data_IF_121391146422
#
_entry.id   IF_121391146422
#
_cell.length_a   1.000
_cell.length_b   1.000
_cell.length_c   1.000
_cell.angle_alpha   90.00
_cell.angle_beta   90.00
_cell.angle_gamma   90.00
#
_symmetry.space_group_name_H-M   'P 1'
#
loop_
_entity.id
_entity.type
_entity.pdbx_description
1 polymer ?
#
# COMPACT_ATOMS: atom_id res chain seq x y z
N UNK A 1 -10.39 -0.73 33.20
CA UNK A 1 -10.04 0.96 32.35
C UNK A 1 -11.63 1.11 31.13
N UNK A 2 -12.10 1.53 31.48
CA UNK A 2 -13.47 2.29 30.16
C UNK A 2 -13.34 2.49 29.19
N UNK A 3 -12.57 1.78 28.22
CA UNK A 3 -11.96 2.14 26.65
C UNK A 3 -13.07 3.38 26.30
N UNK A 4 -12.47 4.85 26.14
CA UNK A 4 -13.31 5.57 25.67
C UNK A 4 -14.20 5.13 24.18
N UNK A 5 -15.55 5.88 24.33
CA UNK A 5 -16.44 5.28 23.06
C UNK A 5 -15.33 5.11 21.83
N UNK A 6 -15.45 4.59 21.06
CA UNK A 6 -14.71 4.58 19.96
C UNK A 6 -16.14 5.42 18.36
N UNK A 7 -14.82 6.40 17.56
CA UNK A 7 -15.64 6.86 16.86
C UNK A 7 -15.71 6.53 15.42
N UNK A 8 -16.67 6.11 15.28
CA UNK A 8 -17.26 4.86 14.20
C UNK A 8 -17.16 5.94 12.93
N UNK A 9 -17.76 7.33 12.81
CA UNK A 9 -18.13 8.27 12.06
C UNK A 9 -17.13 9.71 11.74
N UNK A 10 -16.67 9.62 10.70
CA UNK A 10 -15.61 10.76 10.38
C UNK A 10 -16.32 11.66 9.36
N UNK A 11 -16.00 12.79 9.52
CA UNK A 11 -16.37 13.62 8.63
C UNK A 11 -15.51 14.37 7.27
N UNK A 12 -15.98 14.63 6.09
CA UNK A 12 -14.47 14.84 5.34
C UNK A 12 -13.10 16.11 5.35
N UNK A 13 -13.55 17.16 6.25
CA UNK A 13 -12.93 17.73 7.06
C UNK A 13 -12.18 16.98 8.20
N UNK A 14 -12.93 16.15 9.25
CA UNK A 14 -11.57 15.76 9.72
C UNK A 14 -11.30 14.72 9.28
N UNK A 15 -11.21 13.99 8.14
CA UNK A 15 -9.95 13.07 7.44
C UNK A 15 -9.22 13.67 6.60
N UNK A 16 -9.21 15.10 6.30
CA UNK A 16 -8.30 15.70 5.72
C UNK A 16 -7.27 16.40 6.71
N UNK A 17 -7.93 17.08 7.94
CA UNK A 17 -6.79 17.27 9.01
C UNK A 17 -6.13 16.25 9.16
N UNK A 18 -6.13 14.53 9.09
CA UNK A 18 -5.36 13.78 9.54
C UNK A 18 -4.58 13.14 8.22
N UNK A 19 -4.76 13.95 7.41
CA UNK A 19 -3.63 13.44 6.35
C UNK A 19 -2.06 13.80 6.25
N UNK A 20 -0.93 12.79 6.27
CA UNK A 20 0.45 12.58 6.70
C UNK A 20 0.73 12.23 5.96
N UNK A 21 1.98 12.79 5.56
CA UNK A 21 3.08 12.23 4.39
C UNK A 21 3.72 11.01 4.76
N UNK A 22 4.17 10.05 3.67
CA UNK A 22 4.71 9.03 3.86
C UNK A 22 5.87 9.10 2.70
N UNK A 23 6.46 8.30 2.72
CA UNK A 23 8.05 8.16 1.90
C UNK A 23 8.26 6.33 2.24
N UNK A 24 8.41 6.06 1.32
CA UNK A 24 9.21 4.59 1.44
C UNK A 24 10.49 4.50 0.62
N UNK A 25 11.64 3.88 2.23
CA UNK A 25 13.20 3.82 1.70
C UNK A 25 13.59 3.30 1.24
N UNK A 26 12.60 2.03 -0.08
CA UNK A 26 13.24 1.11 -0.94
C UNK A 26 12.87 1.92 -2.60
N UNK A 27 11.87 3.19 -2.50
CA UNK A 27 12.25 3.68 -3.66
C UNK A 27 12.27 5.12 -3.37
N UNK A 28 12.91 6.08 -3.76
CA UNK A 28 13.14 7.26 -3.56
C UNK A 28 12.25 8.77 -3.89
N UNK A 29 11.68 8.47 -5.07
CA UNK A 29 10.83 9.45 -5.70
C UNK A 29 9.02 8.34 -4.77
N UNK A 30 8.83 7.84 -3.95
CA UNK A 30 7.82 7.54 -3.24
C UNK A 30 7.31 8.35 -2.14
N UNK A 31 6.70 9.34 -2.56
CA UNK A 31 6.03 10.14 -1.42
C UNK A 31 4.46 10.19 -1.58
N UNK A 32 3.46 10.26 -0.88
CA UNK A 32 2.26 10.52 -0.75
C UNK A 32 1.69 11.27 0.59
N UNK A 33 0.46 11.58 0.72
CA UNK A 33 0.01 12.31 1.89
C UNK A 33 -1.35 10.93 2.05
N UNK A 34 -1.99 10.51 3.04
CA UNK A 34 -2.29 9.57 3.61
C UNK A 34 -3.45 9.93 4.74
N UNK A 35 -4.38 9.39 4.68
CA UNK A 35 -5.39 9.44 5.54
C UNK A 35 -5.57 7.66 6.28
N UNK A 36 -5.48 6.82 6.77
CA UNK A 36 -5.56 5.54 7.58
C UNK A 36 -7.47 5.09 8.02
N UNK A 37 -8.00 5.42 7.18
CA UNK A 37 -9.35 5.44 7.36
C UNK A 37 -10.21 4.50 8.34
N UNK A 38 -9.52 3.26 7.71
CA UNK A 38 -9.94 2.12 8.65
C UNK A 38 -9.23 2.25 10.07
N UNK A 39 -7.93 2.40 10.40
CA UNK A 39 -7.59 3.46 11.81
C UNK A 39 -8.09 3.82 12.52
N UNK A 40 -8.53 4.97 11.99
CA UNK A 40 -9.53 5.68 12.58
C UNK A 40 -10.71 5.28 12.92
N UNK A 41 -10.79 4.52 12.60
CA UNK A 41 -12.36 3.51 12.86
C UNK A 41 -12.23 2.73 13.75
N UNK A 42 -10.55 2.31 14.33
CA UNK A 42 -10.26 1.15 15.13
C UNK A 42 -10.53 -0.23 14.53
N UNK A 43 -10.81 -0.67 13.06
CA UNK A 43 -10.86 -1.44 12.31
C UNK A 43 -9.08 -2.34 12.11
N UNK A 44 -8.93 -3.73 12.00
CA UNK A 44 -7.76 -4.09 12.45
C UNK A 44 -7.29 -5.31 11.63
N UNK A 45 -8.62 -5.65 10.79
CA UNK A 45 -8.32 -6.68 9.90
C UNK A 45 -8.05 -6.19 8.42
N UNK A 46 -8.71 -5.05 8.04
CA UNK A 46 -8.53 -4.43 6.63
C UNK A 46 -8.08 -3.06 6.82
N UNK A 47 -7.26 -2.85 5.68
CA UNK A 47 -6.70 -0.88 5.97
C UNK A 47 -7.52 -0.25 4.78
N UNK A 48 -7.75 0.81 5.11
CA UNK A 48 -8.53 1.47 3.82
C UNK A 48 -7.77 2.65 4.36
N UNK A 49 -7.48 3.26 3.30
CA UNK A 49 -6.39 4.45 3.30
C UNK A 49 -6.85 5.73 1.96
N UNK A 50 -7.24 7.07 2.58
CA UNK A 50 -7.53 7.74 1.74
C UNK A 50 -5.96 8.65 1.38
N UNK A 51 -5.78 8.57 0.02
CA UNK A 51 -4.27 8.69 -0.52
C UNK A 51 -4.21 9.42 -1.58
N UNK A 52 -3.11 10.60 -1.61
CA UNK A 52 -3.27 11.57 -2.81
C UNK A 52 -1.53 11.63 -2.97
N UNK A 53 -1.48 11.37 -4.21
CA UNK A 53 -0.42 11.69 -4.60
C UNK A 53 0.41 12.66 -5.43
N UNK A 54 1.23 13.41 -5.08
CA UNK A 54 1.43 14.45 -5.72
C UNK A 54 1.97 14.45 -6.95
N UNK A 55 2.27 15.58 -7.78
CA UNK A 55 2.81 15.46 -9.22
C UNK A 55 4.33 14.94 -9.03
N UNK A 56 4.54 14.27 -9.90
CA UNK A 56 5.76 13.61 -10.25
C UNK A 56 6.30 12.48 -8.98
N UNK A 57 4.98 11.66 -8.16
CA UNK A 57 5.88 11.11 -7.20
C UNK A 57 5.00 9.44 -7.53
N UNK A 58 5.37 8.94 -6.73
CA UNK A 58 5.20 7.35 -6.97
C UNK A 58 4.93 7.01 -5.26
N UNK A 59 3.73 5.96 -5.66
CA UNK A 59 3.32 5.77 -4.38
C UNK A 59 3.93 5.06 -3.03
N UNK A 60 4.46 3.51 -4.38
CA UNK A 60 5.39 2.73 -3.50
C UNK A 60 7.16 2.20 -3.91
N UNK A 61 7.70 1.71 -4.08
CA UNK A 61 8.06 0.60 -4.69
C UNK A 61 7.86 -0.44 -5.31
N UNK A 62 8.21 -0.69 -6.80
CA UNK A 62 7.35 -1.56 -7.41
C UNK A 62 7.16 -2.59 -6.83
N UNK A 63 6.63 -3.57 -6.50
CA UNK A 63 6.48 -4.35 -5.81
C UNK A 63 4.75 -5.58 -5.11
N UNK A 64 5.34 -6.62 -5.09
CA UNK A 64 3.91 -8.26 -4.94
C UNK A 64 4.09 -8.35 -3.63
N UNK A 65 2.98 -8.80 -3.15
CA UNK A 65 2.29 -9.23 -1.77
C UNK A 65 2.30 -10.87 -1.96
N UNK A 66 2.49 -11.20 -1.48
CA UNK A 66 2.28 -13.38 -1.40
C UNK A 66 0.67 -13.88 -0.46
N UNK A 67 0.86 -13.40 0.39
CA UNK A 67 -0.41 -13.18 1.11
C UNK A 67 -1.78 -12.11 1.80
N UNK A 68 -1.43 -10.86 1.38
CA UNK A 68 -2.49 -9.97 1.46
C UNK A 68 -2.65 -9.71 0.14
N UNK A 69 -4.28 -9.17 -0.11
CA UNK A 69 -4.86 -8.84 -1.22
C UNK A 69 -4.44 -7.76 -1.01
N UNK A 70 -4.75 -6.58 -2.31
CA UNK A 70 -4.76 -5.16 -2.13
C UNK A 70 -6.12 -4.90 -3.53
N UNK A 71 -6.10 -3.62 -3.12
CA UNK A 71 -6.71 -2.48 -3.89
C UNK A 71 -6.44 -1.25 -4.24
N UNK A 72 -6.79 -1.09 -5.56
CA UNK A 72 -6.82 0.62 -5.39
C UNK A 72 -7.97 1.44 -6.58
N UNK A 73 -8.77 2.17 -6.09
CA UNK A 73 -9.82 3.08 -6.36
C UNK A 73 -9.40 4.46 -6.82
N UNK A 74 -9.77 4.86 -7.91
CA UNK A 74 -9.27 5.92 -8.20
C UNK A 74 -10.51 7.12 -8.29
N UNK A 75 -9.87 7.94 -7.55
CA UNK A 75 -10.98 9.21 -6.89
C UNK A 75 -11.17 10.21 -8.43
N UNK A 76 -10.21 11.09 -8.14
CA UNK A 76 -9.58 12.09 -8.86
C UNK A 76 -8.37 12.31 -9.32
N UNK A 77 -8.08 12.72 -10.41
CA UNK A 77 -6.41 13.10 -11.35
C UNK A 77 -6.63 12.00 -12.22
N UNK A 78 -5.11 11.78 -12.79
CA UNK A 78 -4.79 10.78 -13.31
C UNK A 78 -3.68 10.82 -13.14
N UNK A 79 -3.36 8.88 -12.92
CA UNK A 79 -2.06 8.68 -13.00
C UNK A 79 -2.19 7.58 -14.22
N UNK A 80 -0.38 6.46 -13.90
CA UNK A 80 -0.18 5.48 -14.58
C UNK A 80 0.08 4.26 -13.13
N UNK A 81 -0.47 3.21 -13.54
CA UNK A 81 -0.52 1.88 -13.21
C UNK A 81 0.78 1.08 -13.61
N UNK A 82 1.85 0.75 -13.20
CA UNK A 82 2.45 -0.33 -13.44
C UNK A 82 2.10 -1.76 -13.22
N UNK A 83 1.62 -3.02 -13.79
CA UNK A 83 1.68 -3.96 -13.27
C UNK A 83 2.30 -5.22 -14.32
N UNK A 84 2.69 -5.82 -13.61
CA UNK A 84 3.23 -7.08 -13.81
C UNK A 84 4.05 -6.66 -15.39
N UNK A 85 5.35 -5.19 -15.18
CA UNK A 85 5.31 -5.11 -16.88
C UNK A 85 5.03 -3.84 -17.67
N UNK A 86 3.54 -3.62 -17.39
CA UNK A 86 2.89 -3.33 -18.41
C UNK A 86 2.60 -2.09 -17.76
N UNK A 87 2.49 -1.03 -18.40
CA UNK A 87 1.68 0.31 -18.08
C UNK A 87 0.46 0.51 -18.63
N UNK A 88 -0.23 1.31 -17.39
CA UNK A 88 -1.82 1.40 -17.98
C UNK A 88 -2.30 3.14 -17.62
N UNK A 89 -2.45 4.02 -18.25
CA UNK A 89 -3.25 4.90 -17.74
C UNK A 89 -4.42 4.38 -16.82
N UNK A 90 -5.01 5.33 -15.87
CA UNK A 90 -5.46 5.68 -14.97
C UNK A 90 -6.49 6.85 -14.40
N UNK A 91 -7.75 6.72 -14.18
CA UNK A 91 -8.21 7.73 -14.23
C UNK A 91 -9.39 7.83 -13.44
N UNK A 92 -10.39 8.48 -12.62
CA UNK A 92 -11.50 8.50 -11.71
C UNK A 92 -12.70 7.36 -12.34
N UNK A 93 -13.02 6.55 -11.31
CA UNK A 93 -13.68 5.84 -11.57
C UNK A 93 -12.65 4.17 -11.88
N UNK A 94 -11.58 4.02 -12.41
CA UNK A 94 -10.63 2.89 -12.39
C UNK A 94 -10.67 2.48 -10.39
N UNK A 95 -10.25 1.14 -11.22
CA UNK A 95 -10.68 0.05 -10.21
C UNK A 95 -8.85 -1.09 -10.14
N UNK A 96 -8.23 -1.10 -9.42
CA UNK A 96 -7.18 -2.25 -9.62
C UNK A 96 -7.33 -3.16 -8.59
N UNK A 97 -7.28 -4.71 -8.89
CA UNK A 97 -7.17 -5.41 -7.59
C UNK A 97 -6.16 -6.20 -7.69
N UNK A 98 -5.53 -6.92 -6.70
CA UNK A 98 -4.32 -7.86 -6.70
C UNK A 98 -4.43 -8.72 -5.66
N UNK A 99 -5.16 -9.88 -6.44
CA UNK A 99 -5.28 -11.29 -5.51
C UNK A 99 -4.25 -11.63 -5.54
N UNK A 100 -3.93 -12.64 -3.75
CA UNK A 100 -2.21 -13.09 -3.76
C UNK A 100 -2.47 -14.99 -4.24
N UNK A 101 -0.70 -14.73 -4.92
CA UNK A 101 -0.27 -14.30 -4.73
C UNK A 101 -0.05 -12.96 -5.57
N UNK A 102 -0.08 -11.92 -5.67
CA UNK A 102 -0.28 -10.89 -6.39
C UNK A 102 1.07 -10.85 -7.62
N UNK A 103 0.78 -9.94 -8.37
CA UNK A 103 1.70 -9.50 -9.44
C UNK A 103 2.01 -8.21 -9.11
N UNK A 104 3.19 -8.41 -9.13
CA UNK A 104 4.59 -6.93 -8.94
C UNK A 104 3.49 -5.41 -9.51
N UNK A 105 3.09 -4.70 -8.81
CA UNK A 105 2.51 -3.15 -8.95
C UNK A 105 3.31 -1.79 -8.14
N UNK A 106 2.84 -1.15 -9.24
CA UNK A 106 3.49 0.51 -8.63
C UNK A 106 1.86 1.90 -9.15
N UNK A 107 1.88 2.47 -8.47
CA UNK A 107 0.88 3.57 -8.96
C UNK A 107 2.10 4.77 -8.72
N UNK A 108 2.08 5.65 -10.14
CA UNK A 108 2.62 6.38 -10.58
C UNK A 108 1.82 7.63 -10.89
N UNK A 109 1.87 8.99 -10.57
CA UNK A 109 1.71 10.34 -10.87
C UNK A 109 2.62 11.04 -11.73
N UNK A 110 2.89 11.15 -13.05
CA UNK A 110 3.66 11.97 -14.16
C UNK A 110 3.07 12.67 -14.12
N UNK A 111 1.77 13.08 -14.06
CA UNK A 111 0.81 14.60 -14.21
C UNK A 111 1.06 15.54 -13.18
N UNK A 112 0.83 16.75 -13.55
CA UNK A 112 0.94 17.87 -12.64
C UNK A 112 0.05 18.27 -11.85
N UNK A 113 -1.16 17.52 -11.80
CA UNK A 113 -2.34 17.55 -10.92
C UNK A 113 -1.96 16.47 -9.83
N UNK A 114 -2.62 16.80 -8.67
CA UNK A 114 -2.51 15.61 -7.87
C UNK A 114 -3.58 13.97 -8.23
N UNK A 115 -3.12 12.92 -7.81
CA UNK A 115 -4.01 12.07 -8.07
C UNK A 115 -4.59 11.77 -6.39
N UNK A 116 -5.82 11.60 -6.37
CA UNK A 116 -6.42 11.35 -5.52
C UNK A 116 -6.83 9.49 -5.38
N UNK A 117 -6.82 8.88 -4.56
CA UNK A 117 -6.92 7.61 -4.62
C UNK A 117 -7.62 6.84 -2.99
N UNK A 118 -8.47 5.67 -3.05
CA UNK A 118 -8.34 4.94 -2.13
C UNK A 118 -7.59 3.39 -2.17
N UNK A 119 -6.41 3.20 -1.80
CA UNK A 119 -5.98 1.91 -1.88
C UNK A 119 -6.32 0.85 0.08
N UNK A 120 -6.56 -0.06 -0.55
CA UNK A 120 -7.31 -1.05 0.93
C UNK A 120 -6.74 -2.12 0.57
N UNK A 121 -6.95 -3.09 1.26
CA UNK A 121 -6.56 -4.50 1.13
C UNK A 121 -6.78 -5.46 2.87
N UNK A 122 -6.09 -6.50 2.84
CA UNK A 122 -5.91 -6.79 4.32
C UNK A 122 -4.83 -6.43 4.94
N UNK A 123 -4.97 -6.84 6.77
CA UNK A 123 -3.88 -6.84 7.44
C UNK A 123 -3.27 -7.70 7.98
N UNK A 124 -3.11 -8.73 7.26
CA UNK A 124 -2.02 -9.80 7.99
C UNK A 124 -1.61 -9.57 9.19
N UNK A 125 -1.44 -10.50 9.97
CA UNK A 125 -0.42 -10.33 10.93
C UNK A 125 1.33 -10.53 10.26
N UNK A 126 1.53 -11.47 9.21
CA UNK A 126 2.85 -11.74 8.63
C UNK A 126 1.78 -11.30 6.87
N UNK A 127 2.94 -10.96 5.92
CA UNK A 127 2.96 -10.89 4.89
C UNK A 127 4.74 -11.19 3.91
N UNK A 128 4.85 -11.38 3.12
CA UNK A 128 5.64 -11.71 2.19
C UNK A 128 5.76 -10.70 0.77
N UNK A 129 6.88 -10.15 1.32
CA UNK A 129 6.68 -8.96 -0.18
C UNK A 129 8.06 -9.09 -0.81
N UNK A 130 8.04 -9.40 -2.24
CA UNK A 130 8.81 -9.18 -3.50
C UNK A 130 9.17 -7.79 -3.92
N UNK A 131 10.23 -7.52 -4.12
CA UNK A 131 10.57 -5.87 -4.65
C UNK A 131 11.97 -6.58 -6.48
N UNK A 132 11.07 -6.72 -7.17
CA UNK A 132 11.70 -7.36 -8.36
C UNK A 132 12.80 -7.04 -9.08
N UNK A 133 12.26 -4.91 -8.97
CA UNK A 133 13.36 -4.61 -9.50
C UNK A 133 14.83 -3.96 -8.71
N UNK A 134 14.52 -4.28 -7.17
CA UNK A 134 15.63 -4.79 -6.30
C UNK A 134 16.80 -5.84 -6.45
N UNK A 135 15.70 -7.02 -6.62
CA UNK A 135 16.14 -8.19 -6.33
C UNK A 135 16.13 -8.87 -4.70
N UNK A 136 14.94 -8.06 -3.97
CA UNK A 136 15.22 -8.26 -2.67
C UNK A 136 13.48 -9.28 -2.44
N UNK A 137 13.82 -9.63 -1.41
CA UNK A 137 12.15 -10.32 -0.33
C UNK A 137 12.28 -9.84 0.86
N UNK A 138 11.31 -9.24 1.55
CA UNK A 138 11.27 -8.93 2.79
C UNK A 138 9.74 -9.95 3.61
N UNK A 139 10.30 -10.20 4.84
CA UNK A 139 9.31 -10.93 5.49
C UNK A 139 8.62 -9.51 6.10
N UNK A 140 7.57 -8.93 6.08
CA UNK A 140 6.38 -8.23 7.00
C UNK A 140 6.07 -8.40 8.03
N UNK A 141 6.33 -7.89 9.14
CA UNK A 141 5.82 -8.58 10.67
C UNK A 141 4.88 -7.66 11.14
N UNK A 142 3.41 -7.66 11.38
CA UNK A 142 2.77 -6.65 12.18
C UNK A 142 2.36 -6.76 13.63
N UNK A 143 3.11 -6.25 14.83
CA UNK A 143 3.12 -6.49 16.16
C UNK A 143 2.51 -5.12 16.72
N UNK A 144 2.70 -5.45 17.90
CA UNK A 144 1.96 -4.25 18.74
C UNK A 144 3.03 -3.12 18.85
N UNK A 145 4.31 -3.34 18.21
CA UNK A 145 5.71 -2.17 18.25
C UNK A 145 5.04 -1.91 17.09
N UNK A 146 4.23 -2.22 15.95
CA UNK A 146 4.40 -1.56 14.58
C UNK A 146 4.28 -2.63 13.27
N UNK A 147 5.12 -2.07 12.31
CA UNK A 147 4.95 -2.67 11.35
C UNK A 147 6.61 -2.89 11.02
N UNK A 148 7.58 -3.94 10.95
CA UNK A 148 8.67 -4.49 11.06
C UNK A 148 8.99 -4.92 9.39
N UNK A 149 10.30 -4.95 8.90
CA UNK A 149 10.44 -5.27 7.29
C UNK A 149 11.90 -6.00 7.88
N UNK A 150 11.85 -7.50 7.66
CA UNK A 150 13.33 -8.30 7.74
C UNK A 150 13.54 -8.55 6.63
N UNK A 151 14.61 -8.42 5.76
CA UNK A 151 15.17 -9.03 4.20
C UNK A 151 15.14 -9.99 4.49
N UNK A 152 15.11 -10.95 3.75
CA UNK A 152 15.12 -12.39 3.21
C UNK A 152 16.04 -12.15 2.48
N UNK A 153 17.19 -13.68 3.57
CA UNK A 153 18.43 -13.98 2.13
C UNK A 153 17.60 -15.33 1.83
N UNK A 154 18.73 -15.78 0.83
CA UNK A 154 18.33 -16.73 -0.11
C UNK A 154 17.92 -18.54 0.08
N UNK A 155 16.66 -18.39 -0.49
CA UNK A 155 15.91 -19.62 0.07
C UNK A 155 17.24 -20.96 0.09
N UNK A 156 16.81 -21.53 0.91
CA UNK A 156 17.42 -22.82 1.25
C UNK A 156 16.36 -23.69 1.04
N UNK A 157 17.11 -24.86 0.47
CA UNK A 157 15.64 -26.58 0.21
C UNK A 157 16.18 -26.96 1.81
N UNK A 158 15.52 -27.51 2.19
CA UNK A 158 15.02 -27.64 3.77
C UNK A 158 15.59 -29.50 3.37
N UNK A 159 15.51 -29.99 2.13
CA UNK A 159 15.92 -31.25 2.13
C UNK A 159 16.60 -31.24 0.91
N UNK A 160 17.45 -31.96 0.54
CA UNK A 160 17.92 -32.94 0.00
C UNK A 160 17.75 -33.75 -0.97
N UNK A 161 18.19 -34.06 -2.26
CA UNK A 161 17.98 -35.18 -3.17
C UNK A 161 17.74 -36.31 -2.10
N UNK A 162 17.33 -36.97 -2.18
CA UNK A 162 17.12 -38.78 -1.79
C UNK A 162 17.89 -39.71 -2.28
#
# INVERSE_FOLDING_TARGET
>A
MTDAPRKLLWKADEIAARGRRFTQRLNPNSEFIGAGLSRMAGMSRAHVTLARLPAGKDSFAYHAHMMEEEWVYILSGRGVAEIDGESYDVGPGDFMGFPTPSVPHLLKNPHAEELVYLMGGEDMPLDVLDYPALEKRYLLVRGAGGTEFYELGEPIKPFGPA
#
